data_IF_695721165955
#
_entry.id   IF_695721165955
#
_cell.length_a   1.000
_cell.length_b   1.000
_cell.length_c   1.000
_cell.angle_alpha   90.00
_cell.angle_beta   90.00
_cell.angle_gamma   90.00
#
_symmetry.space_group_name_H-M   'P 1'
#
loop_
_entity.id
_entity.type
_entity.pdbx_description
1 polymer ?
#
# COMPACT_ATOMS: atom_id res chain seq x y z
N UNK A 1 7.81 -38.16 -26.02
CA UNK A 1 7.90 -36.84 -25.62
C UNK A 1 7.92 -36.26 -24.66
N UNK A 2 9.46 -35.59 -24.74
CA UNK A 2 9.74 -35.81 -22.98
C UNK A 2 9.49 -33.96 -23.05
N UNK A 3 8.09 -33.49 -22.79
CA UNK A 3 8.19 -32.57 -22.53
C UNK A 3 8.89 -31.43 -20.91
N UNK A 4 9.95 -31.22 -21.51
CA UNK A 4 10.57 -30.76 -20.34
C UNK A 4 9.80 -29.58 -19.36
N UNK A 5 9.37 -29.59 -18.45
CA UNK A 5 8.63 -28.51 -17.59
C UNK A 5 9.61 -27.74 -16.66
N UNK A 6 10.31 -26.83 -17.92
CA UNK A 6 10.58 -26.12 -18.38
C UNK A 6 9.84 -24.44 -17.50
N UNK A 7 8.46 -24.81 -17.14
CA UNK A 7 7.56 -23.44 -16.53
C UNK A 7 7.05 -23.62 -14.94
N UNK A 8 7.74 -24.90 -14.74
CA UNK A 8 7.60 -24.06 -13.02
C UNK A 8 8.91 -23.82 -12.82
N UNK A 9 8.56 -22.27 -11.98
CA UNK A 9 9.54 -21.99 -11.32
C UNK A 9 10.68 -22.67 -10.48
N UNK A 10 12.08 -22.46 -10.79
CA UNK A 10 13.07 -23.18 -10.00
C UNK A 10 12.75 -22.85 -8.71
N UNK A 11 12.80 -23.94 -7.67
CA UNK A 11 12.56 -23.52 -6.24
C UNK A 11 13.56 -22.35 -5.39
N UNK A 12 14.75 -22.19 -6.40
CA UNK A 12 15.48 -20.93 -5.98
C UNK A 12 15.11 -19.63 -6.25
N UNK A 13 14.26 -19.55 -7.67
CA UNK A 13 13.39 -18.13 -8.29
C UNK A 13 12.22 -18.05 -7.11
N UNK A 14 11.39 -18.85 -6.45
CA UNK A 14 9.95 -19.16 -5.22
C UNK A 14 10.97 -18.04 -3.72
N UNK A 15 11.76 -18.98 -3.83
CA UNK A 15 12.51 -18.45 -2.66
C UNK A 15 12.84 -17.03 -2.61
N UNK A 16 13.82 -16.80 -3.58
CA UNK A 16 13.84 -15.27 -4.31
C UNK A 16 12.70 -14.59 -4.35
N UNK A 17 11.83 -14.88 -4.75
CA UNK A 17 10.77 -13.64 -4.74
C UNK A 17 9.79 -13.55 -3.46
N UNK A 18 9.87 -14.96 -2.61
CA UNK A 18 9.35 -14.38 -1.32
C UNK A 18 10.23 -14.19 -0.50
N UNK A 19 11.46 -13.83 -0.62
CA UNK A 19 12.72 -13.83 0.71
C UNK A 19 12.50 -11.89 -0.08
N UNK A 20 12.12 -11.35 -1.35
CA UNK A 20 12.31 -9.90 -1.70
C UNK A 20 10.72 -9.54 -1.02
N UNK A 21 9.63 -10.07 -1.25
CA UNK A 21 8.66 -10.07 -0.76
C UNK A 21 8.21 -9.45 0.77
N UNK A 22 9.10 -10.12 1.30
CA UNK A 22 9.25 -10.13 3.44
C UNK A 22 9.74 -8.78 3.50
N UNK A 23 11.23 -8.71 2.66
CA UNK A 23 12.24 -7.70 2.60
C UNK A 23 11.43 -6.32 2.22
N UNK A 24 10.76 -6.91 1.05
CA UNK A 24 9.74 -5.18 0.95
C UNK A 24 8.85 -4.90 1.45
N UNK A 25 7.85 -5.75 2.36
CA UNK A 25 7.26 -5.74 3.33
C UNK A 25 7.73 -5.16 4.50
N UNK A 26 8.41 -5.60 5.27
CA UNK A 26 9.09 -4.76 6.12
C UNK A 26 9.94 -3.32 5.62
N UNK A 27 10.64 -3.54 4.76
CA UNK A 27 11.01 -2.04 4.83
C UNK A 27 9.76 -1.30 4.27
N UNK A 28 9.10 -1.20 3.63
CA UNK A 28 7.73 -0.59 3.03
C UNK A 28 6.95 -0.37 5.18
N UNK A 29 6.66 -1.39 5.56
CA UNK A 29 6.21 -1.10 6.73
C UNK A 29 7.10 -0.29 7.99
N UNK A 30 8.31 -0.06 7.85
CA UNK A 30 9.31 1.06 8.04
C UNK A 30 8.95 2.45 8.00
N UNK A 31 8.90 2.24 6.53
CA UNK A 31 9.57 3.80 6.09
C UNK A 31 7.90 4.06 6.37
N UNK A 32 6.68 3.48 6.06
CA UNK A 32 5.16 4.25 6.79
C UNK A 32 5.30 4.35 8.42
N UNK A 33 5.69 3.87 8.76
CA UNK A 33 6.17 4.31 10.16
C UNK A 33 6.75 5.61 10.85
N UNK A 34 7.89 5.51 10.25
CA UNK A 34 8.52 6.69 10.34
C UNK A 34 8.00 7.66 9.53
N UNK A 35 7.32 8.09 8.71
CA UNK A 35 6.27 9.31 8.06
C UNK A 35 5.51 9.61 9.24
N UNK A 36 5.01 8.30 9.88
CA UNK A 36 3.76 8.66 10.81
C UNK A 36 4.42 9.29 11.91
N UNK A 37 5.42 9.30 12.67
CA UNK A 37 6.07 9.42 13.49
C UNK A 37 7.13 11.05 13.23
N UNK A 38 7.41 11.45 11.72
CA UNK A 38 7.69 12.54 11.64
C UNK A 38 6.36 13.62 11.81
N UNK A 39 5.38 12.99 11.32
CA UNK A 39 4.00 13.86 11.25
C UNK A 39 3.46 14.26 12.27
N UNK A 40 3.74 12.99 13.29
CA UNK A 40 3.59 13.53 14.81
C UNK A 40 4.27 14.56 15.51
N UNK A 41 5.57 14.35 15.17
CA UNK A 41 6.52 15.24 15.54
C UNK A 41 7.04 16.89 15.22
N UNK A 42 6.23 16.95 13.59
CA UNK A 42 5.84 18.05 13.56
C UNK A 42 4.44 18.96 14.00
N UNK A 43 3.69 18.43 14.23
CA UNK A 43 2.48 18.39 15.13
C UNK A 43 2.77 19.15 16.23
N UNK A 44 3.48 18.38 17.30
CA UNK A 44 4.19 19.04 18.83
C UNK A 44 4.55 20.05 18.63
N UNK A 45 5.45 20.14 16.70
CA UNK A 45 6.87 21.48 16.82
C UNK A 45 5.88 22.70 16.47
N UNK A 46 4.73 22.54 15.62
CA UNK A 46 4.05 24.13 15.09
C UNK A 46 3.79 24.91 16.17
N UNK A 47 4.34 24.29 17.58
CA UNK A 47 4.39 25.72 18.48
C UNK A 47 5.56 26.82 18.23
N UNK A 48 7.02 25.89 18.03
CA UNK A 48 7.98 26.75 17.38
C UNK A 48 7.86 27.43 16.18
N UNK A 49 8.29 28.70 16.16
CA UNK A 49 8.48 29.74 14.86
C UNK A 49 9.25 29.17 14.10
N UNK A 50 9.41 28.23 13.40
CA UNK A 50 10.00 27.91 12.48
C UNK A 50 8.84 26.32 11.77
N UNK A 51 8.34 26.98 10.77
CA UNK A 51 7.35 26.23 10.46
C UNK A 51 7.60 26.28 8.78
N UNK A 52 8.11 25.13 8.18
CA UNK A 52 8.25 25.23 6.77
C UNK A 52 6.88 24.13 6.53
N UNK A 53 6.04 25.19 5.38
CA UNK A 53 4.58 24.67 4.99
C UNK A 53 4.76 23.67 3.95
N UNK A 54 6.01 24.03 3.02
CA UNK A 54 6.08 23.01 2.36
C UNK A 54 6.55 21.57 2.49
N UNK A 55 7.56 21.29 3.86
CA UNK A 55 8.07 19.94 4.02
C UNK A 55 6.39 19.19 4.86
N UNK A 56 5.42 19.66 5.57
CA UNK A 56 4.30 19.40 6.06
C UNK A 56 3.59 18.72 4.66
N UNK A 57 3.45 19.95 3.56
CA UNK A 57 2.66 19.02 2.46
C UNK A 57 3.30 18.03 1.88
N UNK A 58 4.69 17.60 1.61
CA UNK A 58 4.97 16.82 0.84
C UNK A 58 5.16 15.48 1.95
N UNK A 59 5.28 15.65 3.24
CA UNK A 59 5.02 14.70 4.31
C UNK A 59 3.31 13.83 3.93
N UNK A 60 2.58 14.93 3.84
CA UNK A 60 1.38 14.61 4.09
C UNK A 60 0.96 13.85 2.66
N UNK A 61 1.23 14.53 1.19
CA UNK A 61 1.41 13.31 -0.15
C UNK A 61 1.84 12.11 -0.05
N UNK A 62 3.32 12.11 0.80
CA UNK A 62 3.90 11.02 0.62
C UNK A 62 2.77 10.16 1.59
N UNK A 63 2.40 10.21 2.87
CA UNK A 63 1.50 9.61 3.41
C UNK A 63 -0.02 9.12 2.88
N UNK A 64 -0.16 10.25 2.33
CA UNK A 64 -1.83 9.61 0.97
C UNK A 64 -1.32 8.64 0.17
N UNK A 65 -0.02 8.77 -0.49
CA UNK A 65 0.51 7.83 -1.36
C UNK A 65 0.99 6.23 -0.70
N UNK A 66 1.19 6.44 0.13
CA UNK A 66 1.56 5.28 1.24
C UNK A 66 0.21 4.20 1.25
N UNK A 67 -0.81 5.19 1.77
CA UNK A 67 -2.14 4.25 2.01
C UNK A 67 -2.96 4.06 0.83
N UNK A 68 -2.82 4.58 0.03
CA UNK A 68 -2.90 4.17 -1.40
C UNK A 68 -2.36 2.79 -1.40
N UNK A 69 -1.14 3.11 -1.69
CA UNK A 69 -0.25 1.90 -1.67
C UNK A 69 -1.11 0.49 -0.95
N UNK A 70 -1.03 1.03 0.18
CA UNK A 70 -1.42 0.09 1.54
C UNK A 70 -2.80 -0.42 1.26
N UNK A 71 -3.60 0.03 0.31
CA UNK A 71 -5.29 -0.35 -0.08
C UNK A 71 -4.92 -1.66 -1.22
N UNK A 72 -3.87 -1.16 -1.66
CA UNK A 72 -3.35 -2.33 -3.26
C UNK A 72 -2.87 -3.49 -2.83
N UNK A 73 -1.30 -3.17 -2.23
CA UNK A 73 -0.71 -4.67 -1.78
C UNK A 73 -1.71 -5.25 -0.58
N UNK A 74 -2.71 -5.02 0.76
CA UNK A 74 -3.01 -5.77 1.27
C UNK A 74 -4.07 -6.57 0.21
N UNK A 75 -4.58 -6.62 -0.84
CA UNK A 75 -5.43 -7.89 -1.69
C UNK A 75 -4.52 -8.45 -2.20
N UNK A 76 -3.44 -7.51 -2.91
CA UNK A 76 -2.42 -8.63 -3.54
C UNK A 76 -1.43 -9.76 -2.97
N UNK A 77 -1.24 -9.08 -1.66
CA UNK A 77 -0.77 -10.30 -0.51
C UNK A 77 -1.44 -11.19 -0.28
N UNK A 78 -2.72 -10.59 0.26
CA UNK A 78 -3.75 -12.15 0.47
C UNK A 78 -4.35 -12.98 -0.84
N UNK A 79 -3.83 -12.37 -2.01
CA UNK A 79 -4.69 -13.05 -3.22
C UNK A 79 -3.31 -13.80 -3.60
N UNK A 80 -1.77 -13.68 -2.97
CA UNK A 80 -0.76 -14.47 -3.27
C UNK A 80 -0.08 -15.59 -2.35
N UNK A 81 -0.93 -15.99 -1.72
CA UNK A 81 -0.86 -16.90 -0.14
C UNK A 81 -1.44 -18.46 -0.76
N UNK A 82 -2.79 -18.26 -1.45
CA UNK A 82 -3.16 -19.55 -2.05
C UNK A 82 -2.40 -20.06 -3.39
N UNK A 83 -1.48 -19.18 -4.06
CA UNK A 83 -0.76 -19.42 -5.02
C UNK A 83 0.58 -20.44 -4.45
N UNK A 84 0.94 -19.56 -3.50
CA UNK A 84 2.04 -20.46 -2.85
C UNK A 84 1.81 -21.80 -1.64
N UNK A 85 0.39 -21.85 -1.64
CA UNK A 85 0.19 -22.83 -0.68
C UNK A 85 -0.29 -24.04 -1.65
N UNK A 86 -0.68 -23.50 -3.01
CA UNK A 86 -0.80 -24.74 -4.49
C UNK A 86 0.95 -25.28 -4.62
N UNK A 87 1.44 -24.19 -4.72
CA UNK A 87 3.06 -24.29 -5.01
C UNK A 87 3.94 -25.22 -4.28
N UNK A 88 3.54 -24.98 -2.56
CA UNK A 88 4.08 -26.13 -1.91
C UNK A 88 3.35 -27.38 -1.72
N UNK A 89 2.48 -27.69 -2.38
CA UNK A 89 1.57 -29.00 -1.92
C UNK A 89 2.05 -29.85 -3.45
N UNK A 90 2.15 -29.21 -4.55
CA UNK A 90 3.23 -29.17 -5.78
C UNK A 90 4.33 -30.20 -5.67
N UNK A 91 5.11 -29.29 -5.32
CA UNK A 91 6.74 -29.57 -4.29
C UNK A 91 6.83 -30.69 -3.48
N UNK A 92 5.77 -31.07 -2.52
CA UNK A 92 5.57 -31.66 -1.47
C UNK A 92 5.69 -33.03 -2.22
N UNK A 93 4.63 -33.23 -3.33
CA UNK A 93 4.65 -34.44 -3.91
C UNK A 93 5.75 -35.31 -5.20
N UNK A 94 6.31 -36.63 -4.81
CA UNK A 94 7.32 -36.77 -5.64
C UNK A 94 6.74 -37.53 -6.65
N UNK A 95 7.49 -37.21 -8.03
CA UNK A 95 6.89 -37.88 -9.24
C UNK A 95 7.07 -39.54 -8.90
N UNK A 96 6.00 -40.21 -9.42
CA UNK A 96 5.88 -41.79 -9.64
C UNK A 96 5.29 -42.50 -8.38
N UNK A 97 4.59 -41.97 -7.52
CA UNK A 97 3.95 -42.67 -6.51
C UNK A 97 2.42 -42.78 -6.78
N UNK A 98 1.82 -42.52 -8.20
CA UNK A 98 0.77 -42.98 -8.96
C UNK A 98 -0.32 -41.35 -7.85
N UNK A 99 0.18 -40.61 -7.83
CA UNK A 99 -1.17 -39.56 -7.70
C UNK A 99 -0.63 -37.99 -8.77
N UNK A 100 -0.30 -38.69 -9.34
CA UNK A 100 0.13 -37.70 -10.73
C UNK A 100 -0.56 -36.65 -10.82
N UNK A 101 -1.94 -37.06 -10.61
CA UNK A 101 -3.15 -36.54 -11.15
C UNK A 101 -3.40 -35.25 -10.39
N UNK A 102 -3.35 -35.52 -8.59
CA UNK A 102 -3.35 -34.45 -7.74
C UNK A 102 -2.32 -33.13 -8.14
N UNK A 103 -1.00 -33.80 -8.32
CA UNK A 103 0.36 -32.77 -8.60
C UNK A 103 -0.20 -31.93 -10.01
N UNK A 104 -0.57 -32.81 -10.84
CA UNK A 104 -1.42 -31.78 -11.85
C UNK A 104 -2.88 -30.42 -11.59
N UNK A 105 -3.29 -30.93 -11.28
CA UNK A 105 -4.22 -30.26 -10.70
C UNK A 105 -3.97 -29.38 -9.65
N UNK A 106 -2.92 -29.35 -8.77
CA UNK A 106 -1.93 -27.92 -7.85
C UNK A 106 -1.44 -27.60 -8.87
N UNK A 107 -0.77 -27.98 -10.59
CA UNK A 107 -0.32 -26.87 -11.21
C UNK A 107 -1.29 -25.88 -11.85
N UNK A 108 -2.18 -26.30 -12.33
CA UNK A 108 -3.43 -25.77 -13.10
C UNK A 108 -4.13 -25.19 -11.58
N UNK A 109 -4.51 -25.28 -10.71
CA UNK A 109 -5.05 -23.97 -9.20
C UNK A 109 -4.20 -23.24 -9.44
N UNK A 110 -2.85 -23.37 -9.28
CA UNK A 110 -1.31 -22.46 -9.53
C UNK A 110 -1.62 -20.99 -10.10
N UNK A 111 -1.75 -21.26 -12.08
CA UNK A 111 -2.15 -20.74 -12.92
C UNK A 111 -3.12 -20.27 -13.04
N UNK A 112 -4.11 -20.49 -12.76
CA UNK A 112 -5.15 -20.43 -12.36
C UNK A 112 -5.57 -18.74 -11.29
N UNK A 113 -5.06 -19.45 -9.97
CA UNK A 113 -5.27 -18.05 -9.23
C UNK A 113 -4.06 -17.42 -9.69
N UNK A 114 -3.12 -17.47 -10.10
CA UNK A 114 -2.12 -16.26 -10.49
C UNK A 114 -2.78 -15.31 -11.78
N UNK A 115 -3.45 -16.07 -12.66
CA UNK A 115 -4.12 -15.06 -13.39
C UNK A 115 -5.22 -14.51 -12.74
N UNK A 116 -6.37 -15.16 -11.87
CA UNK A 116 -7.21 -14.22 -11.22
C UNK A 116 -6.63 -13.47 -10.41
N UNK A 117 -5.35 -13.24 -9.85
CA UNK A 117 -4.60 -12.17 -9.24
C UNK A 117 -4.43 -11.08 -9.65
N UNK A 118 -3.80 -11.66 -11.23
CA UNK A 118 -3.49 -10.33 -11.79
C UNK A 118 -4.80 -9.39 -12.44
N UNK A 119 -6.21 -10.15 -12.85
CA UNK A 119 -7.24 -9.20 -13.07
C UNK A 119 -8.14 -8.84 -11.77
N UNK A 120 -7.80 -9.30 -10.60
CA UNK A 120 -8.11 -8.52 -9.43
C UNK A 120 -7.56 -7.49 -8.84
N UNK A 121 -6.23 -7.26 -9.66
CA UNK A 121 -4.66 -6.01 -9.26
C UNK A 121 -5.68 -5.03 -9.86
N UNK A 122 -5.17 -5.12 -11.68
CA UNK A 122 -5.59 -4.60 -13.13
C UNK A 122 -6.82 -3.80 -12.30
N UNK A 123 -7.72 -4.66 -12.22
CA UNK A 123 -9.68 -4.02 -11.79
C UNK A 123 -9.37 -3.26 -10.42
N UNK A 124 -8.40 -3.45 -9.49
CA UNK A 124 -8.94 -2.54 -8.01
C UNK A 124 -7.76 -1.08 -8.59
N UNK A 125 -6.79 -1.58 -9.40
CA UNK A 125 -5.59 -0.36 -9.50
C UNK A 125 -6.55 0.70 -10.67
N UNK A 126 -7.48 -0.04 -11.63
CA UNK A 126 -8.16 1.24 -12.18
C UNK A 126 -9.57 1.32 -11.22
N UNK A 127 -10.15 1.06 -10.71
CA UNK A 127 -11.29 1.27 -9.36
C UNK A 127 -10.47 2.61 -8.64
N UNK A 128 -9.34 2.24 -8.15
CA UNK A 128 -8.42 3.36 -7.33
C UNK A 128 -7.85 4.47 -7.94
N UNK A 129 -7.57 4.59 -9.28
CA UNK A 129 -7.26 5.29 -10.04
C UNK A 129 -8.92 6.44 -10.62
N UNK A 130 -9.64 6.04 -10.96
CA UNK A 130 -10.73 7.09 -11.16
C UNK A 130 -11.06 7.43 -9.58
N UNK A 131 -10.69 7.41 -8.30
CA UNK A 131 -10.94 7.67 -7.06
C UNK A 131 -9.82 8.67 -7.17
N UNK A 132 -8.68 8.36 -7.04
CA UNK A 132 -7.62 9.39 -6.99
C UNK A 132 -8.01 10.63 -7.76
N UNK A 133 -8.26 10.40 -9.13
CA UNK A 133 -8.29 11.13 -10.14
C UNK A 133 -9.38 12.45 -10.04
N UNK A 134 -10.60 11.50 -9.34
CA UNK A 134 -11.77 12.42 -8.78
C UNK A 134 -11.26 12.99 -7.35
N UNK A 135 -10.30 12.59 -6.61
CA UNK A 135 -9.58 13.16 -5.63
C UNK A 135 -8.89 14.52 -5.73
N UNK A 136 -8.45 14.21 -6.71
CA UNK A 136 -7.40 15.30 -7.23
C UNK A 136 -8.38 16.09 -8.04
N UNK A 137 -9.08 15.93 -9.05
CA UNK A 137 -10.19 17.49 -10.00
C UNK A 137 -11.21 17.28 -9.34
N UNK A 138 -11.46 16.82 -8.71
CA UNK A 138 -13.30 17.28 -8.01
C UNK A 138 -13.06 18.10 -6.60
N UNK A 139 -12.09 18.11 -6.00
CA UNK A 139 -11.74 19.09 -4.95
C UNK A 139 -10.53 19.77 -5.05
N UNK A 140 -10.31 21.06 -5.33
CA UNK A 140 -9.21 21.87 -5.14
C UNK A 140 -8.73 21.64 -3.67
N UNK A 141 -7.73 21.05 -3.62
CA UNK A 141 -6.98 20.87 -2.10
C UNK A 141 -6.96 22.22 -1.38
N UNK A 142 -7.09 23.64 -2.19
CA UNK A 142 -7.08 24.43 -1.58
C UNK A 142 -8.14 25.00 -0.69
N UNK A 143 -9.32 24.12 -0.83
CA UNK A 143 -10.70 24.18 -0.61
C UNK A 143 -10.92 24.69 0.78
N UNK A 144 -10.22 23.01 1.28
CA UNK A 144 -10.59 22.32 2.87
C UNK A 144 -9.19 23.15 3.58
N UNK A 145 -7.81 23.46 2.99
CA UNK A 145 -6.72 24.51 3.73
C UNK A 145 -7.42 25.64 3.94
N UNK A 146 -7.96 26.34 2.73
CA UNK A 146 -8.45 27.72 2.99
C UNK A 146 -9.46 27.69 4.20
N UNK A 147 -10.58 26.96 4.26
CA UNK A 147 -11.35 26.66 5.48
C UNK A 147 -10.97 26.24 6.32
N UNK A 148 -10.20 25.53 6.91
CA UNK A 148 -9.47 25.31 7.93
C UNK A 148 -8.13 26.59 8.25
N UNK A 149 -7.31 27.43 7.77
CA UNK A 149 -6.75 28.54 7.56
C UNK A 149 -7.44 29.58 7.86
N UNK A 150 -8.80 29.29 7.41
CA UNK A 150 -10.19 31.10 7.26
C UNK A 150 -10.31 30.64 9.55
N UNK A 151 -10.65 29.51 9.63
CA UNK A 151 -10.94 28.68 11.05
C UNK A 151 -10.22 29.23 12.19
N UNK A 152 -8.55 28.90 11.87
CA UNK A 152 -7.43 29.44 12.88
C UNK A 152 -7.27 30.94 12.81
N UNK A 153 -7.64 31.57 11.91
CA UNK A 153 -7.42 33.13 12.00
C UNK A 153 -8.68 33.89 12.65
N UNK A 154 -9.69 32.90 12.22
CA UNK A 154 -11.34 33.47 13.02
C UNK A 154 -10.40 33.35 14.23
N UNK A 155 -10.62 32.61 14.76
CA UNK A 155 -9.70 31.67 16.45
C UNK A 155 -8.84 32.66 16.90
N UNK A 156 -7.90 32.97 15.89
CA UNK A 156 -7.09 34.28 16.58
C UNK A 156 -7.47 35.18 16.42
N UNK A 157 -8.41 35.96 15.56
CA UNK A 157 -8.99 37.01 15.83
C UNK A 157 -9.80 37.44 17.05
N UNK A 158 -10.76 35.88 17.22
CA UNK A 158 -11.38 36.22 18.40
C UNK A 158 -10.83 36.47 19.91
N UNK A 159 -9.65 35.70 19.49
CA UNK A 159 -8.81 35.85 21.27
C UNK A 159 -8.31 37.21 21.37
N UNK A 160 -7.50 37.56 20.23
CA UNK A 160 -6.83 39.34 20.38
C UNK A 160 -8.30 40.29 20.31
N UNK A 161 -9.33 39.71 20.33
CA UNK A 161 -10.54 40.50 20.62
C UNK A 161 -11.25 40.50 22.11
N UNK A 162 -10.95 39.33 22.70
CA UNK A 162 -11.30 39.54 23.65
C UNK A 162 -10.24 39.73 24.64
N UNK A 163 -9.10 39.91 24.61
CA UNK A 163 -7.48 40.68 25.45
C UNK A 163 -7.73 42.22 25.43
N UNK A 164 -8.26 42.87 24.10
CA UNK A 164 -8.34 44.38 23.82
C UNK A 164 -9.39 44.56 25.07
N UNK A 165 -10.52 43.75 25.38
CA UNK A 165 -11.32 44.27 26.92
C UNK A 165 -11.09 44.33 28.29
N UNK A 166 -10.26 43.82 28.33
CA UNK A 166 -10.04 43.35 29.70
C UNK A 166 -8.55 44.85 30.00
N UNK A 167 -8.65 45.62 29.35
CA UNK A 167 -7.75 46.81 29.61
C UNK A 167 -8.32 48.12 29.25
#
# INVERSE_FOLDING_TARGET
LVIRSEIVPDLSTSCYFASLTVFGSIGYYVTYRFNLRELEKMRMKAVMKEYSVSRVCQIRENIAVLKLFNTVALPLVLCTIPAFVFYFLYSLIPPGIGIDNFRFICAAMFDLWLTMSCVMVITRILLHERRIVKFILGKPIEQNQMTSQIHSLNISKAYFAMLDKEW
#
